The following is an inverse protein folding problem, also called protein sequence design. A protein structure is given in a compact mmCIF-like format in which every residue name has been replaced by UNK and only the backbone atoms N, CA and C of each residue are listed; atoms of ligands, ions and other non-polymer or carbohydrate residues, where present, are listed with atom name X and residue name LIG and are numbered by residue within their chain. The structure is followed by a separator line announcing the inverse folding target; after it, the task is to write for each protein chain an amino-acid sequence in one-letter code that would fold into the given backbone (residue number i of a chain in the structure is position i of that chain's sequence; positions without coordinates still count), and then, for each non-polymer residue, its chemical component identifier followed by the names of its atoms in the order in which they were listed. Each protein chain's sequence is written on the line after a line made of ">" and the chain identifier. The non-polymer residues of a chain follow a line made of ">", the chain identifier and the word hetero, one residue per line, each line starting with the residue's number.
data_IF_534577398949
#
_entry.id   IF_534577398949
#
_cell.length_a   1.000
_cell.length_b   1.000
_cell.length_c   1.000
_cell.angle_alpha   90.00
_cell.angle_beta   90.00
_cell.angle_gamma   90.00
#
_symmetry.space_group_name_H-M   'P 1'
#
loop_
_entity.id
_entity.type
_entity.pdbx_description
1 polymer ?
#
# COMPACT_ATOMS: atom_id res chain seq x y z
N UNK A 1 28.79 -19.49 10.25
CA UNK A 1 29.94 -18.68 9.15
C UNK A 1 29.03 -17.37 9.04
N UNK A 2 29.34 -16.19 9.45
CA UNK A 2 28.32 -14.85 9.21
C UNK A 2 28.88 -14.19 8.34
N UNK A 3 27.72 -14.18 7.10
CA UNK A 3 27.71 -13.79 5.79
C UNK A 3 28.00 -12.71 5.59
N UNK A 4 29.16 -11.99 5.73
CA UNK A 4 29.52 -10.35 5.20
C UNK A 4 29.17 -9.74 4.55
N UNK A 5 27.43 -9.92 4.10
CA UNK A 5 27.00 -8.76 3.10
C UNK A 5 25.55 -8.70 3.77
N UNK A 6 25.26 -8.82 5.57
CA UNK A 6 24.30 -8.13 5.88
C UNK A 6 24.50 -7.06 6.62
N UNK A 7 24.47 -6.33 5.70
CA UNK A 7 24.21 -4.51 6.19
C UNK A 7 23.76 -3.37 5.45
N UNK A 8 23.51 -4.08 4.09
CA UNK A 8 22.69 -2.80 2.96
C UNK A 8 21.39 -2.81 3.28
N UNK A 9 21.27 -1.63 3.85
CA UNK A 9 19.78 -0.96 3.93
C UNK A 9 19.37 -0.40 2.68
N UNK A 10 17.79 -0.14 3.18
CA UNK A 10 17.20 0.42 2.31
C UNK A 10 17.45 1.76 2.59
N UNK A 11 17.62 2.44 1.79
CA UNK A 11 17.97 4.35 1.35
C UNK A 11 16.42 4.95 1.77
N UNK A 12 15.37 3.95 1.53
CA UNK A 12 14.00 4.45 1.15
C UNK A 12 13.57 4.31 2.43
N UNK A 13 13.67 3.36 3.65
CA UNK A 13 12.64 2.46 5.19
C UNK A 13 13.88 2.43 6.21
N UNK A 14 15.20 2.27 5.48
CA UNK A 14 16.52 1.62 6.42
C UNK A 14 16.70 0.54 6.64
N UNK A 15 15.57 -0.20 6.78
CA UNK A 15 15.33 -1.99 6.37
C UNK A 15 16.39 -2.92 5.59
N UNK A 16 16.79 -4.11 5.91
CA UNK A 16 17.88 -4.45 4.88
C UNK A 16 17.33 -5.41 3.73
N UNK A 17 17.91 -4.98 2.83
CA UNK A 17 17.77 -5.72 1.64
C UNK A 17 18.02 -7.13 1.76
N UNK A 18 16.91 -7.99 0.50
CA UNK A 18 17.20 -9.59 0.67
C UNK A 18 17.50 -9.83 -0.72
N UNK A 19 17.88 -10.90 -0.88
CA UNK A 19 17.80 -11.42 -2.53
C UNK A 19 16.74 -11.63 -3.22
N UNK A 20 16.45 -11.77 -4.12
CA UNK A 20 14.94 -12.19 -4.71
C UNK A 20 15.31 -13.29 -5.75
N UNK A 21 14.32 -14.37 -6.30
CA UNK A 21 14.49 -14.86 -7.25
C UNK A 21 15.14 -15.06 -8.29
N UNK A 22 15.37 -13.58 -8.57
CA UNK A 22 16.14 -12.82 -9.96
C UNK A 22 17.15 -12.34 -9.73
N UNK A 23 17.89 -12.49 -8.70
CA UNK A 23 19.24 -12.10 -8.14
C UNK A 23 18.76 -10.52 -7.80
N UNK A 24 17.43 -10.04 -7.80
CA UNK A 24 17.85 -8.26 -7.47
C UNK A 24 17.66 -8.49 -6.21
N UNK A 25 18.37 -7.44 -5.61
CA UNK A 25 17.81 -6.89 -3.84
C UNK A 25 16.41 -6.13 -3.49
N UNK A 26 15.83 -6.97 -2.94
CA UNK A 26 14.25 -6.40 -3.00
C UNK A 26 14.47 -6.02 -1.04
N UNK A 27 14.11 -4.90 -0.96
CA UNK A 27 13.98 -4.36 0.85
C UNK A 27 12.65 -5.00 1.39
N UNK A 28 12.50 -5.89 2.01
CA UNK A 28 11.22 -6.71 2.30
C UNK A 28 10.22 -5.95 2.99
N UNK A 29 10.45 -4.66 3.49
CA UNK A 29 9.43 -3.64 3.57
C UNK A 29 8.78 -2.81 2.06
N UNK A 30 9.58 -1.72 2.46
CA UNK A 30 9.50 -1.18 1.14
C UNK A 30 9.08 -1.48 -0.67
N UNK A 31 9.16 -2.58 -0.61
CA UNK A 31 9.57 -3.07 -1.85
C UNK A 31 10.40 -2.72 -2.88
N UNK A 32 11.66 -1.54 -2.59
CA UNK A 32 12.10 -1.35 -3.08
C UNK A 32 13.15 -2.01 -3.78
N UNK A 33 13.42 -1.93 -4.97
CA UNK A 33 14.44 -3.11 -5.46
C UNK A 33 15.75 -2.14 -5.93
N UNK A 34 16.65 -2.94 -6.01
CA UNK A 34 18.46 -2.58 -6.07
C UNK A 34 19.19 -3.64 -7.19
N UNK A 35 19.50 -3.30 -8.03
CA UNK A 35 20.14 -4.14 -8.66
C UNK A 35 21.83 -4.11 -8.57
N UNK A 36 22.48 -5.24 -7.77
CA UNK A 36 23.94 -5.12 -7.83
C UNK A 36 24.66 -5.34 -9.38
N UNK A 37 25.53 -4.96 -9.78
CA UNK A 37 26.42 -4.98 -10.80
C UNK A 37 27.39 -6.37 -10.65
N UNK A 38 28.48 -6.64 -11.67
CA UNK A 38 29.06 -7.58 -11.63
C UNK A 38 30.01 -7.08 -10.61
N UNK A 39 30.56 -5.45 -10.81
CA UNK A 39 31.81 -4.71 -10.17
C UNK A 39 31.79 -5.24 -8.50
N UNK A 40 30.49 -4.85 -8.15
CA UNK A 40 30.21 -5.27 -6.68
C UNK A 40 30.09 -6.61 -5.75
N UNK A 41 30.23 -7.51 -6.92
CA UNK A 41 30.80 -8.72 -6.69
C UNK A 41 32.26 -9.36 -7.06
N UNK A 42 32.63 -8.46 -7.46
CA UNK A 42 34.31 -9.16 -8.10
C UNK A 42 35.36 -9.58 -7.41
N UNK A 43 35.21 -9.44 -5.58
CA UNK A 43 35.71 -10.15 -4.61
C UNK A 43 34.69 -11.91 -4.40
N UNK A 44 33.80 -11.93 -4.54
CA UNK A 44 32.56 -12.54 -4.17
C UNK A 44 31.70 -13.80 -5.17
N UNK A 45 32.49 -14.36 -6.27
CA UNK A 45 32.08 -15.46 -7.31
C UNK A 45 31.45 -16.14 -6.73
N UNK A 46 32.13 -17.53 -5.74
CA UNK A 46 31.68 -18.24 -4.45
C UNK A 46 30.60 -18.12 -4.23
N UNK A 47 30.83 -16.95 -3.26
CA UNK A 47 29.24 -16.56 -2.05
C UNK A 47 28.55 -16.50 -3.21
N UNK A 48 28.39 -15.53 -4.20
CA UNK A 48 26.80 -14.99 -5.13
C UNK A 48 26.15 -16.40 -5.46
N UNK A 49 26.82 -17.14 -5.57
CA UNK A 49 26.12 -18.53 -6.30
C UNK A 49 25.42 -19.10 -5.13
N UNK A 50 26.10 -19.25 -3.90
CA UNK A 50 25.77 -20.24 -2.76
C UNK A 50 24.45 -19.23 -1.88
N UNK A 51 25.02 -18.11 -2.11
CA UNK A 51 23.65 -16.86 -1.26
C UNK A 51 22.40 -17.00 -2.48
N UNK A 52 22.53 -16.91 -3.86
CA UNK A 52 20.97 -17.42 -4.61
C UNK A 52 20.68 -18.44 -4.42
N UNK A 53 21.16 -19.48 -4.35
CA UNK A 53 20.35 -21.23 -3.99
C UNK A 53 20.23 -21.20 -2.20
N UNK A 54 20.65 -20.62 -1.61
CA UNK A 54 20.30 -20.27 0.01
C UNK A 54 18.69 -19.24 0.10
N UNK A 55 18.86 -18.28 -0.16
CA UNK A 55 17.78 -17.33 -0.14
C UNK A 55 16.31 -17.90 -0.94
N UNK A 56 17.09 -18.30 -1.72
CA UNK A 56 15.72 -18.78 -3.04
C UNK A 56 15.01 -19.81 -2.44
N UNK A 57 15.63 -20.63 -1.44
CA UNK A 57 14.98 -21.86 -0.18
C UNK A 57 14.20 -21.16 0.75
N UNK A 58 14.88 -20.07 1.22
CA UNK A 58 13.88 -19.47 2.07
C UNK A 58 13.08 -18.63 1.80
N UNK A 59 13.03 -18.08 0.80
CA UNK A 59 11.99 -16.49 0.12
C UNK A 59 10.65 -17.91 -0.34
N UNK A 60 11.30 -18.86 -0.93
CA UNK A 60 9.86 -19.84 -1.47
C UNK A 60 9.28 -20.03 -0.09
N UNK A 61 9.78 -20.71 1.07
CA UNK A 61 8.84 -20.85 2.03
C UNK A 61 8.03 -19.96 2.39
N UNK A 62 8.00 -18.95 2.12
CA UNK A 62 7.43 -17.62 2.66
C UNK A 62 6.11 -17.19 1.96
N UNK A 63 5.90 -18.04 0.46
CA UNK A 63 4.77 -17.64 -0.49
C UNK A 63 3.70 -18.48 0.35
N UNK A 64 3.47 -18.88 1.01
CA UNK A 64 1.79 -19.50 1.33
C UNK A 64 1.71 -19.75 2.58
N UNK A 65 1.58 -18.66 3.48
CA UNK A 65 1.13 -18.48 5.10
C UNK A 65 -0.16 -19.07 4.71
N UNK A 66 -0.96 -18.49 4.06
CA UNK A 66 -2.72 -18.78 3.95
C UNK A 66 -2.99 -17.03 4.81
N UNK A 67 -3.76 -16.44 5.38
CA UNK A 67 -4.22 -15.39 6.03
C UNK A 67 -3.42 -15.33 7.33
N UNK A 68 -2.43 -14.50 6.89
CA UNK A 68 -1.18 -14.48 8.26
C UNK A 68 -1.96 -13.71 9.88
N UNK A 69 -3.08 -13.56 9.60
CA UNK A 69 -3.39 -12.71 11.00
C UNK A 69 -5.20 -13.13 11.03
N UNK A 70 -5.28 -14.25 10.64
CA UNK A 70 -6.97 -15.09 11.02
C UNK A 70 -7.86 -14.64 10.75
N UNK A 71 -7.84 -13.33 10.14
CA UNK A 71 -9.00 -12.85 10.15
C UNK A 71 -10.53 -13.24 8.54
N UNK A 72 -9.90 -13.75 8.21
CA UNK A 72 -10.59 -14.51 7.00
C UNK A 72 -10.75 -15.77 7.00
N UNK A 73 -11.34 -15.89 8.52
CA UNK A 73 -12.43 -17.17 9.12
C UNK A 73 -13.25 -17.57 8.44
N UNK A 74 -14.12 -16.97 7.58
CA UNK A 74 -15.59 -17.52 7.05
C UNK A 74 -15.65 -16.37 5.49
N UNK A 75 -15.87 -17.55 4.68
CA UNK A 75 -16.13 -17.13 3.29
C UNK A 75 -17.80 -16.94 2.76
N UNK A 76 -17.97 -15.97 2.13
CA UNK A 76 -19.40 -16.48 1.42
C UNK A 76 -18.76 -16.62 -0.03
N UNK A 77 -20.12 -17.40 -0.37
CA UNK A 77 -19.53 -17.41 -2.20
C UNK A 77 -20.46 -15.93 -2.85
N UNK A 78 -19.69 -15.50 -3.53
CA UNK A 78 -19.80 -14.42 -4.44
C UNK A 78 -20.27 -15.13 -6.06
N UNK A 79 -20.98 -14.46 -6.39
CA UNK A 79 -21.23 -14.61 -7.90
C UNK A 79 -22.28 -13.36 -8.61
N UNK A 80 -21.53 -12.64 -9.35
CA UNK A 80 -22.06 -11.64 -10.08
C UNK A 80 -22.14 -11.91 -11.73
N UNK A 81 -23.41 -11.64 -11.81
CA UNK A 81 -23.85 -11.81 -13.16
C UNK A 81 -23.46 -10.76 -13.95
N UNK A 82 -23.27 -10.79 -14.62
CA UNK A 82 -23.06 -9.15 -15.79
C UNK A 82 -24.15 -9.30 -17.02
N UNK A 83 -24.28 -8.18 -17.69
CA UNK A 83 -25.55 -8.06 -18.65
C UNK A 83 -24.73 -8.85 -20.00
N UNK A 84 -23.54 -8.94 -20.31
CA UNK A 84 -23.48 -10.04 -20.92
C UNK A 84 -23.38 -11.83 -20.81
N UNK A 85 -23.84 -12.28 -19.75
CA UNK A 85 -24.18 -13.27 -19.14
C UNK A 85 -22.63 -13.85 -18.90
N UNK A 86 -22.02 -12.97 -18.24
CA UNK A 86 -21.05 -14.29 -17.75
C UNK A 86 -20.94 -13.66 -16.25
N UNK A 87 -20.52 -14.97 -15.74
CA UNK A 87 -20.54 -14.86 -14.32
C UNK A 87 -19.15 -14.77 -13.38
N UNK A 88 -18.90 -13.93 -12.39
CA UNK A 88 -18.00 -13.41 -11.36
C UNK A 88 -17.95 -14.32 -9.81
N UNK A 89 -17.56 -15.66 -10.24
CA UNK A 89 -17.56 -16.08 -8.69
C UNK A 89 -16.06 -15.98 -8.16
N UNK A 90 -16.18 -15.69 -6.58
CA UNK A 90 -15.08 -15.59 -5.67
C UNK A 90 -15.52 -15.66 -4.66
N UNK A 91 -14.76 -16.47 -3.71
CA UNK A 91 -14.59 -16.34 -2.40
C UNK A 91 -14.43 -15.13 -1.43
N UNK A 92 -15.65 -14.37 -0.76
CA UNK A 92 -15.62 -12.94 -0.35
C UNK A 92 -15.75 -13.16 0.86
N UNK A 93 -14.33 -12.68 2.08
CA UNK A 93 -13.86 -12.81 3.47
C UNK A 93 -14.71 -11.69 4.11
N UNK A 94 -14.98 -10.68 3.31
CA UNK A 94 -15.14 -9.53 3.87
C UNK A 94 -16.41 -8.89 2.86
N UNK A 95 -17.53 -8.25 3.52
CA UNK A 95 -18.33 -6.97 2.52
C UNK A 95 -18.54 -5.46 3.28
N UNK A 96 -18.74 -4.95 2.69
CA UNK A 96 -19.23 -3.52 3.11
C UNK A 96 -19.79 -2.79 2.11
N UNK A 97 -20.96 -1.91 2.61
CA UNK A 97 -21.84 -1.03 1.87
C UNK A 97 -21.44 0.18 2.32
N UNK A 98 -21.13 0.40 1.10
CA UNK A 98 -20.94 2.16 1.39
C UNK A 98 -21.83 3.56 0.59
N UNK A 99 -21.78 4.36 0.90
CA UNK A 99 -22.42 5.36 -0.25
C UNK A 99 -22.16 5.29 -1.60
N UNK A 100 -23.01 4.57 -2.24
CA UNK A 100 -22.99 4.90 -4.05
C UNK A 100 -22.13 3.45 -4.38
N UNK A 101 -22.02 2.48 -3.34
CA UNK A 101 -21.15 1.60 -3.49
C UNK A 101 -21.12 0.52 -3.01
N UNK A 102 -21.04 -1.12 -2.83
CA UNK A 102 -20.69 -2.32 -2.50
C UNK A 102 -19.39 -2.67 -2.56
N UNK A 103 -17.94 -3.13 -1.80
CA UNK A 103 -17.20 -3.70 -1.83
C UNK A 103 -17.04 -5.03 -0.96
N UNK A 104 -16.81 -6.01 -1.98
CA UNK A 104 -16.36 -7.39 -1.69
C UNK A 104 -14.77 -7.62 -2.06
N UNK A 105 -14.61 -8.78 -0.71
CA UNK A 105 -13.12 -8.88 -0.54
C UNK A 105 -12.85 -9.99 -0.26
N UNK A 106 -12.43 -10.79 -1.77
CA UNK A 106 -11.26 -11.67 -1.42
C UNK A 106 -9.92 -12.67 -1.62
N UNK A 107 -9.59 -12.96 -1.25
CA UNK A 107 -8.21 -13.67 -1.15
C UNK A 107 -6.94 -12.75 -1.98
N UNK A 108 -7.65 -12.93 -3.68
CA UNK A 108 -6.56 -12.25 -4.20
C UNK A 108 -7.63 -10.93 -5.17
N UNK A 109 -8.50 -10.92 -4.78
CA UNK A 109 -9.80 -10.08 -5.53
C UNK A 109 -10.34 -9.33 -5.15
N UNK A 110 -10.68 -8.25 -5.17
CA UNK A 110 -11.68 -7.02 -4.88
C UNK A 110 -12.77 -6.68 -5.93
N UNK A 111 -13.85 -6.71 -5.46
CA UNK A 111 -15.17 -6.41 -6.23
C UNK A 111 -15.61 -5.49 -6.06
N UNK A 112 -15.44 -4.06 -6.43
CA UNK A 112 -16.67 -2.69 -6.25
C UNK A 112 -17.61 -2.60 -7.16
N UNK A 113 -19.25 -2.96 -6.77
CA UNK A 113 -20.16 -2.87 -7.04
C UNK A 113 -20.45 -1.06 -7.14
N UNK A 114 -20.40 -0.49 -7.93
CA UNK A 114 -20.82 0.81 -8.21
C UNK A 114 -22.94 1.05 -8.44
N UNK A 115 -23.09 1.90 -7.89
CA UNK A 115 -24.56 2.14 -7.98
C UNK A 115 -24.89 2.63 -9.33
N UNK A 116 -23.77 3.51 -10.05
CA UNK A 116 -24.02 3.86 -10.94
C UNK A 116 -22.78 3.60 -11.79
N UNK A 117 -22.57 4.23 -13.25
CA UNK A 117 -21.97 3.86 -14.08
C UNK A 117 -20.53 5.23 -14.14
N UNK A 118 -21.10 6.25 -13.63
CA UNK A 118 -20.37 7.31 -13.64
C UNK A 118 -19.19 7.49 -12.81
N UNK A 119 -19.29 7.16 -11.89
CA UNK A 119 -18.31 7.19 -10.77
C UNK A 119 -17.83 5.88 -10.98
N UNK A 120 -17.87 4.93 -11.66
CA UNK A 120 -17.05 3.42 -12.30
C UNK A 120 -16.12 3.66 -12.90
N UNK A 121 -17.02 4.87 -14.16
CA UNK A 121 -15.92 5.12 -15.35
C UNK A 121 -15.19 6.27 -14.60
N UNK A 122 -15.58 7.04 -13.94
CA UNK A 122 -14.59 8.37 -13.45
C UNK A 122 -13.19 7.46 -12.53
N UNK A 123 -13.79 6.29 -11.63
CA UNK A 123 -12.49 5.42 -11.35
C UNK A 123 -11.62 4.91 -12.15
N UNK A 124 -12.03 4.45 -13.67
CA UNK A 124 -11.02 3.74 -14.47
C UNK A 124 -10.36 5.08 -15.25
N UNK A 125 -10.97 6.01 -15.38
CA UNK A 125 -10.67 6.76 -16.21
C UNK A 125 -9.24 7.86 -15.79
N UNK A 126 -9.24 8.02 -14.34
CA UNK A 126 -8.29 8.40 -13.16
C UNK A 126 -7.07 7.61 -13.29
N UNK A 127 -7.26 6.38 -13.32
CA UNK A 127 -6.17 5.16 -13.04
C UNK A 127 -5.35 5.09 -14.33
N UNK A 128 -5.94 5.34 -15.19
CA UNK A 128 -5.82 5.36 -16.97
C UNK A 128 -4.76 6.56 -16.89
N UNK A 129 -4.81 7.80 -16.67
CA UNK A 129 -4.70 8.79 -16.68
C UNK A 129 -3.40 8.80 -15.80
N UNK A 130 -2.94 8.54 -14.64
CA UNK A 130 -1.75 8.69 -14.02
C UNK A 130 -0.69 8.19 -15.05
N UNK A 131 0.72 9.52 -14.76
CA UNK A 131 1.56 9.37 -15.19
C UNK A 131 2.48 8.78 -14.07
N UNK A 132 3.49 8.35 -14.26
CA UNK A 132 4.56 7.98 -13.03
C UNK A 132 5.57 8.64 -13.86
N UNK A 133 6.41 9.72 -12.44
CA UNK A 133 7.62 10.23 -13.37
C UNK A 133 8.92 8.81 -13.19
N UNK A 134 9.76 9.48 -14.59
CA UNK A 134 10.99 8.62 -15.05
C UNK A 134 11.63 8.43 -13.33
N UNK A 135 11.59 8.98 -12.70
CA UNK A 135 12.27 8.81 -11.02
C UNK A 135 12.10 7.59 -10.51
N UNK A 136 10.71 6.90 -10.48
CA UNK A 136 9.66 6.27 -10.09
C UNK A 136 9.94 4.80 -10.23
N UNK A 137 11.21 4.40 -10.08
CA UNK A 137 11.99 3.32 -10.50
C UNK A 137 11.90 2.09 -9.15
N UNK A 138 10.67 2.49 -8.31
CA UNK A 138 9.92 1.20 -7.63
C UNK A 138 8.72 1.14 -7.95
N UNK A 139 8.06 1.33 -8.84
CA UNK A 139 6.94 1.15 -9.26
C UNK A 139 5.68 1.57 -8.23
N UNK A 140 5.52 3.18 -8.37
CA UNK A 140 4.29 3.11 -7.50
C UNK A 140 2.90 2.65 -7.50
N UNK A 141 3.01 2.64 -9.19
CA UNK A 141 1.69 1.99 -9.65
C UNK A 141 1.23 0.55 -8.76
N UNK A 142 2.19 -0.08 -8.03
CA UNK A 142 1.93 -1.27 -7.30
C UNK A 142 0.93 -0.77 -6.36
N UNK A 143 0.71 0.05 -5.69
CA UNK A 143 0.08 0.53 -4.30
C UNK A 143 -1.20 1.02 -5.24
N UNK A 144 -1.39 1.37 -6.36
CA UNK A 144 -2.59 1.66 -6.61
C UNK A 144 -3.78 0.21 -7.01
N UNK A 145 -5.12 0.96 -7.78
CA UNK A 145 -5.41 -0.26 -8.62
C UNK A 145 -5.48 -1.10 -9.34
N UNK A 146 -5.10 -2.29 -9.97
CA UNK A 146 -5.05 -3.09 -10.99
C UNK A 146 -6.53 -4.04 -11.12
N UNK A 147 -7.07 -3.04 -11.95
CA UNK A 147 -8.18 -3.20 -12.52
C UNK A 147 -8.18 -4.12 -13.82
N UNK A 148 -8.64 -5.96 -13.51
CA UNK A 148 -8.59 -6.88 -14.46
C UNK A 148 -10.15 -6.80 -14.89
N UNK A 149 -10.72 -6.58 -14.55
CA UNK A 149 -12.26 -6.61 -15.21
C UNK A 149 -13.45 -5.38 -14.80
N UNK A 150 -14.02 -4.88 -16.00
CA UNK A 150 -15.17 -4.32 -15.81
C UNK A 150 -16.62 -4.18 -16.22
N UNK A 151 -17.42 -4.16 -15.30
CA UNK A 151 -18.47 -4.43 -16.78
C UNK A 151 -20.32 -3.89 -15.98
N UNK A 152 -20.90 -3.62 -16.66
CA UNK A 152 -22.65 -3.62 -16.01
C UNK A 152 -22.57 -4.86 -15.19
N UNK A 153 -23.66 -4.52 -14.14
CA UNK A 153 -24.08 -6.05 -13.83
C UNK A 153 -25.74 -6.15 -14.38
N UNK A 154 -26.00 -7.45 -14.25
CA UNK A 154 -26.97 -7.71 -14.40
C UNK A 154 -28.63 -6.98 -13.74
N UNK A 155 -27.83 -6.69 -12.49
CA UNK A 155 -29.23 -5.90 -11.79
C UNK A 155 -29.15 -4.66 -11.97
N UNK A 156 -28.20 -3.70 -12.84
CA UNK A 156 -28.12 -2.66 -13.12
C UNK A 156 -27.03 -1.43 -12.74
N UNK A 157 -26.01 -2.04 -11.77
CA UNK A 157 -25.11 -1.57 -11.35
C UNK A 157 -23.96 -1.70 -12.79
N UNK A 158 -22.28 -1.17 -11.94
CA UNK A 158 -21.37 -1.25 -12.43
C UNK A 158 -20.43 -1.57 -11.82
N UNK A 159 -19.83 -3.16 -11.86
CA UNK A 159 -18.66 -3.83 -11.37
C UNK A 159 -17.19 -3.75 -11.63
N UNK A 160 -16.60 -3.14 -10.98
CA UNK A 160 -14.70 -2.87 -11.04
C UNK A 160 -13.99 -4.46 -10.23
N UNK A 161 -13.34 -5.28 -11.16
CA UNK A 161 -12.87 -6.20 -10.45
C UNK A 161 -11.46 -5.85 -10.33
N UNK A 162 -10.52 -5.73 -9.31
CA UNK A 162 -9.14 -5.98 -8.84
C UNK A 162 -8.72 -6.72 -8.47
N UNK A 163 -7.39 -6.60 -8.74
CA UNK A 163 -5.96 -7.71 -8.42
C UNK A 163 -5.37 -7.38 -7.25
N UNK A 164 -5.36 -8.09 -6.49
CA UNK A 164 -4.39 -7.91 -5.29
C UNK A 164 -3.49 -9.00 -4.59
N UNK A 165 -2.79 -8.85 -4.09
CA UNK A 165 -1.92 -9.74 -3.55
C UNK A 165 -2.75 -10.43 -2.24
N UNK A 166 -2.31 -11.70 -1.75
CA UNK A 166 -2.73 -12.35 -0.56
C UNK A 166 -2.02 -11.51 0.43
N UNK A 167 -2.97 -11.51 1.96
CA UNK A 167 -2.70 -10.25 2.79
C UNK A 167 -2.42 -9.31 2.83
N UNK A 168 -3.09 -8.48 1.65
CA UNK A 168 -3.65 -7.32 1.65
C UNK A 168 -5.31 -7.11 2.39
N UNK A 169 -5.33 -6.28 3.30
CA UNK A 169 -6.82 -6.33 4.27
C UNK A 169 -7.30 -4.91 4.54
N UNK A 170 -8.13 -4.10 4.74
CA UNK A 170 -9.21 -3.13 4.80
C UNK A 170 -8.49 -2.50 5.86
N UNK A 171 -8.06 -1.17 5.66
CA UNK A 171 -7.10 -0.17 6.69
C UNK A 171 -7.86 -0.19 8.09
N UNK A 172 -9.40 0.40 7.66
CA UNK A 172 -10.65 -0.13 9.03
C UNK A 172 -10.66 -1.00 9.91
N UNK A 173 -10.07 -2.24 9.35
CA UNK A 173 -9.93 -3.48 10.45
C UNK A 173 -9.05 -2.97 11.84
N UNK A 174 -8.15 -2.13 11.73
CA UNK A 174 -6.95 -1.60 12.20
C UNK A 174 -6.91 -0.30 12.98
N UNK A 175 -7.46 -0.62 14.73
CA UNK A 175 -7.60 0.60 15.27
C UNK A 175 -6.08 0.53 16.14
N UNK A 176 -5.76 1.72 16.87
CA UNK A 176 -5.47 1.51 18.26
C UNK A 176 -3.63 1.52 17.79
N UNK A 177 -3.25 1.53 16.73
CA UNK A 177 -1.83 0.84 16.22
C UNK A 177 -0.53 1.95 16.90
N UNK A 178 0.65 1.05 16.97
CA UNK A 178 1.69 1.73 17.37
C UNK A 178 2.31 3.54 16.42
N UNK A 179 2.58 4.26 17.64
CA UNK A 179 3.17 5.81 16.37
C UNK A 179 3.89 5.49 15.37
N UNK A 180 4.55 4.42 15.71
CA UNK A 180 5.70 3.88 14.97
C UNK A 180 5.61 2.88 13.41
N UNK A 181 4.10 2.04 14.21
CA UNK A 181 3.67 1.66 13.08
C UNK A 181 2.54 2.96 11.98
N UNK A 182 2.11 3.64 12.58
CA UNK A 182 1.35 4.81 11.62
C UNK A 182 2.20 5.73 10.83
N UNK A 183 3.56 5.76 11.36
CA UNK A 183 5.06 6.63 11.10
C UNK A 183 5.17 6.29 9.54
N UNK A 184 5.40 4.75 9.30
CA UNK A 184 5.52 4.07 8.11
C UNK A 184 4.44 4.10 6.71
N UNK A 185 3.17 4.44 7.62
CA UNK A 185 1.90 4.26 6.90
C UNK A 185 1.32 5.86 5.87
N UNK A 186 2.22 6.79 7.12
CA UNK A 186 2.35 8.20 6.65
C UNK A 186 3.70 8.56 6.06
N UNK A 187 4.63 7.55 5.94
CA UNK A 187 5.40 7.64 4.69
C UNK A 187 5.56 7.17 3.32
N UNK A 188 4.32 6.10 3.09
CA UNK A 188 3.77 5.72 2.07
C UNK A 188 2.61 6.92 1.46
N UNK A 189 1.50 7.45 2.55
CA UNK A 189 1.09 8.10 1.99
C UNK A 189 1.37 9.98 1.53
N UNK A 190 2.71 10.16 1.65
CA UNK A 190 2.84 11.11 1.49
C UNK A 190 3.79 11.09 0.13
N UNK A 191 4.41 9.68 -0.23
CA UNK A 191 5.09 9.47 -1.39
C UNK A 191 4.41 8.94 -2.59
N UNK A 192 2.79 9.09 -2.00
CA UNK A 192 1.76 8.70 -2.60
C UNK A 192 1.48 9.96 -3.24
N UNK A 193 1.00 11.04 -2.14
CA UNK A 193 0.63 12.67 -2.71
C UNK A 193 1.86 12.97 -2.92
N UNK A 194 3.10 13.34 -3.35
CA UNK A 194 3.58 13.47 -4.37
C UNK A 194 3.94 12.81 -5.70
N UNK A 195 3.24 11.94 -5.61
CA UNK A 195 2.62 11.55 -7.46
C UNK A 195 1.40 12.22 -7.62
N UNK A 196 0.34 11.82 -6.87
CA UNK A 196 -1.01 12.84 -6.80
C UNK A 196 -0.37 14.41 -7.41
N UNK A 197 0.70 15.07 -6.66
CA UNK A 197 0.38 16.37 -7.19
C UNK A 197 1.47 16.25 -8.43
N UNK A 198 2.15 15.74 -8.53
CA UNK A 198 3.36 15.47 -10.14
C UNK A 198 1.98 15.10 -11.67
N UNK A 199 1.11 14.66 -11.26
CA UNK A 199 -0.08 14.39 -11.72
C UNK A 199 -0.86 15.67 -12.13
N UNK A 200 -1.06 16.51 -11.36
CA UNK A 200 -1.99 17.65 -10.71
C UNK A 200 -3.59 16.99 -9.96
N UNK A 201 -3.24 15.89 -9.79
CA UNK A 201 -4.58 15.86 -9.16
C UNK A 201 -4.59 15.20 -7.69
N UNK A 202 -6.02 15.14 -7.00
CA UNK A 202 -6.65 15.51 -5.83
C UNK A 202 -7.85 14.63 -5.42
N UNK A 203 -7.41 13.94 -3.91
CA UNK A 203 -8.58 13.47 -3.68
C UNK A 203 -10.07 14.51 -3.27
N UNK A 204 -11.05 14.60 -3.81
CA UNK A 204 -11.95 15.20 -3.26
C UNK A 204 -12.22 15.13 -1.61
N UNK A 205 -11.96 13.81 -0.75
CA UNK A 205 -11.73 13.24 0.01
C UNK A 205 -10.99 11.86 0.46
N UNK A 206 -10.22 11.30 0.96
CA UNK A 206 -9.77 10.66 1.30
C UNK A 206 -10.14 9.87 2.51
N UNK A 207 -10.78 8.60 2.05
CA UNK A 207 -11.04 8.05 3.33
C UNK A 207 -10.43 6.86 4.41
N UNK A 208 -10.76 6.65 5.36
CA UNK A 208 -10.28 5.28 6.10
C UNK A 208 -10.46 4.01 5.01
N UNK A 209 -11.96 3.86 4.83
CA UNK A 209 -11.94 2.47 3.77
C UNK A 209 -11.73 2.88 2.63
N UNK A 210 -11.26 3.90 2.10
CA UNK A 210 -10.29 3.48 0.50
C UNK A 210 -8.39 3.20 0.51
N UNK A 211 -8.18 2.72 2.06
CA UNK A 211 -6.79 2.54 2.53
C UNK A 211 -7.03 1.32 2.62
N UNK A 212 -5.85 -0.10 2.18
CA UNK A 212 -5.39 -0.94 2.50
C UNK A 212 -3.92 -1.31 2.87
N UNK A 213 -3.42 -2.45 3.71
CA UNK A 213 -2.48 -3.05 4.43
C UNK A 213 -2.16 -4.36 3.63
N UNK A 214 -1.26 -4.57 3.56
CA UNK A 214 -0.37 -5.47 3.79
C UNK A 214 0.32 -5.71 5.07
N UNK A 215 0.27 -6.12 6.04
CA UNK A 215 0.82 -6.22 7.47
C UNK A 215 2.19 -6.64 7.50
N UNK A 216 2.84 -8.25 6.47
CA UNK A 216 3.39 -8.64 6.01
C UNK A 216 4.31 -7.88 5.62
N UNK A 217 4.44 -7.39 4.69
CA UNK A 217 4.95 -6.47 4.19
C UNK A 217 5.46 -4.82 4.19
N UNK A 218 4.20 -4.33 5.53
CA UNK A 218 4.61 -2.82 5.94
C UNK A 218 3.79 -2.12 4.40
N UNK A 219 3.20 -2.74 3.26
CA UNK A 219 2.75 -1.98 2.18
C UNK A 219 1.42 -1.37 2.77
N UNK A 220 1.10 -0.34 2.47
CA UNK A 220 -0.40 0.24 2.07
C UNK A 220 -0.76 1.08 0.99
N UNK A 221 -1.68 0.29 -0.01
CA UNK A 221 -2.24 0.39 -1.09
C UNK A 221 -3.73 1.77 -0.79
N UNK A 222 -3.93 1.99 -1.96
CA UNK A 222 -5.29 2.98 -2.36
C UNK A 222 -6.21 2.28 -2.96
N UNK A 223 -7.12 1.63 -2.54
CA UNK A 223 -7.92 1.10 -3.25
C UNK A 223 -9.17 1.15 -3.96
N UNK A 224 -9.87 2.33 -2.87
CA UNK A 224 -10.67 2.97 -2.98
C UNK A 224 -10.75 4.61 -3.62
N UNK A 225 -11.47 5.44 -3.31
CA UNK A 225 -12.16 6.55 -3.49
C UNK A 225 -11.32 7.37 -4.58
N UNK A 226 -11.07 6.73 -6.11
CA UNK A 226 -10.43 7.28 -7.35
C UNK A 226 -11.67 7.89 -8.11
N UNK A 227 -13.00 7.34 -8.08
CA UNK A 227 -14.19 7.86 -8.49
C UNK A 227 -14.54 9.36 -7.70
N UNK A 228 -13.93 9.77 -6.88
CA UNK A 228 -14.02 11.50 -6.21
C UNK A 228 -12.51 11.93 -6.43
N UNK A 229 -11.25 11.65 -6.84
CA UNK A 229 -10.48 12.09 -7.63
C UNK A 229 -10.56 13.12 -8.55
N UNK A 230 -9.95 14.10 -9.01
CA UNK A 230 -10.14 15.43 -9.96
C UNK A 230 -9.15 16.20 -10.39
N UNK A 231 -8.47 16.34 -11.42
CA UNK A 231 -7.51 17.67 -11.77
C UNK A 231 -7.96 18.48 -11.15
N UNK A 232 -6.92 18.83 -9.76
CA UNK A 232 -6.75 19.96 -8.56
C UNK A 232 -5.23 20.39 -8.44
N UNK A 233 -5.32 21.50 -7.71
CA UNK A 233 -4.45 22.08 -7.37
C UNK A 233 -4.42 22.36 -5.40
N UNK A 234 -5.52 22.13 -5.38
CA UNK A 234 -6.48 21.37 -4.22
C UNK A 234 -5.22 20.14 -3.58
N UNK A 235 -4.97 19.83 -1.94
CA UNK A 235 -4.08 18.78 -1.22
C UNK A 235 -5.21 18.79 -0.54
N UNK A 236 -6.33 18.71 -0.03
CA UNK A 236 -7.08 17.61 0.63
C UNK A 236 -6.70 16.31 1.18
N UNK A 237 -5.99 15.26 0.35
CA UNK A 237 -5.44 14.00 0.51
C UNK A 237 -4.21 14.70 2.17
N UNK A 238 -3.64 16.06 1.67
CA UNK A 238 -2.76 15.77 2.79
C UNK A 238 -2.98 16.30 4.19
N UNK A 239 -4.37 16.81 4.11
CA UNK A 239 -5.05 16.90 5.32
C UNK A 239 -5.92 15.75 5.97
N UNK A 240 -6.55 14.92 4.96
CA UNK A 240 -6.78 13.81 5.25
C UNK A 240 -6.34 12.88 5.48
N UNK A 241 -4.88 12.73 4.91
CA UNK A 241 -4.03 11.89 5.68
C UNK A 241 -3.57 11.86 7.30
N UNK A 242 -3.48 13.21 7.32
CA UNK A 242 -3.45 13.43 9.23
C UNK A 242 -4.48 12.93 9.92
N UNK A 243 -5.56 13.23 9.49
CA UNK A 243 -6.85 12.90 10.04
C UNK A 243 -6.79 11.55 10.06
N UNK A 244 -6.95 10.56 9.18
CA UNK A 244 -6.86 9.01 8.48
C UNK A 244 -5.68 9.01 10.00
N UNK A 245 -4.38 9.51 10.28
CA UNK A 245 -3.68 8.96 10.81
C UNK A 245 -3.68 9.01 11.89
N UNK A 246 -4.29 9.97 12.61
CA UNK A 246 -4.81 10.78 14.30
C UNK A 246 -5.84 9.39 14.61
N UNK A 247 -6.73 8.91 14.01
CA UNK A 247 -7.51 7.84 14.05
C UNK A 247 -7.21 6.57 14.25
N UNK A 248 -5.92 6.39 13.93
CA UNK A 248 -5.14 5.23 13.50
C UNK A 248 -4.40 5.14 14.85
N UNK A 249 -4.06 5.96 15.89
CA UNK A 249 -3.03 5.89 16.71
C UNK A 249 -3.47 6.94 18.24
N UNK A 250 -3.01 6.47 19.56
CA UNK A 250 -2.64 7.43 20.18
C UNK A 250 -2.21 8.58 20.34
N UNK A 251 -2.27 9.45 19.29
CA UNK A 251 -1.26 11.01 19.45
C UNK A 251 -0.33 11.39 20.60
N UNK A 252 -0.99 10.66 21.58
CA UNK A 252 0.04 11.07 22.79
C UNK A 252 1.23 10.19 23.07
N UNK A 253 0.94 9.02 22.31
CA UNK A 253 2.20 8.64 22.60
C UNK A 253 3.29 8.45 21.33
N UNK A 254 2.78 9.55 20.70
CA UNK A 254 3.64 9.96 19.80
C UNK A 254 4.70 10.48 19.86
N UNK A 255 6.24 10.55 19.43
CA UNK A 255 6.88 11.68 19.24
C UNK A 255 6.52 13.05 19.24
N UNK A 256 6.97 13.93 20.20
CA UNK A 256 6.51 15.56 19.96
C UNK A 256 6.73 16.33 18.62
N UNK A 257 7.24 15.49 17.43
CA UNK A 257 7.58 16.07 16.59
C UNK A 257 6.19 15.33 15.80
N UNK A 258 5.94 14.25 15.68
CA UNK A 258 4.69 13.67 14.99
C UNK A 258 3.62 14.52 15.55
N UNK A 259 3.51 14.41 16.13
CA UNK A 259 2.35 15.41 17.43
C UNK A 259 2.32 16.29 16.69
N UNK A 260 3.14 17.69 16.17
CA UNK A 260 3.32 18.61 15.78
C UNK A 260 2.52 18.54 14.34
N UNK A 261 3.32 17.65 13.76
CA UNK A 261 2.80 17.43 12.39
C UNK A 261 1.48 17.06 12.13
N UNK A 262 1.03 16.13 12.89
CA UNK A 262 -0.22 15.64 12.64
C UNK A 262 -1.50 16.72 13.15
N UNK A 263 -1.41 17.74 14.25
CA UNK A 263 -1.97 19.18 14.04
C UNK A 263 -2.02 19.92 13.65
N UNK A 264 -0.77 19.49 12.88
CA UNK A 264 -0.30 20.95 11.96
C UNK A 264 -0.96 20.82 11.05
N UNK A 265 -0.79 22.55 9.54
CA UNK A 265 -1.57 22.74 8.86
C UNK A 265 -0.65 21.92 7.14
N UNK A 266 -0.87 21.39 6.24
CA UNK A 266 -0.04 21.00 5.46
C UNK A 266 0.75 21.70 5.03
N UNK A 267 2.06 21.82 3.92
CA UNK A 267 2.84 22.90 3.57
C UNK A 267 2.07 22.81 1.98
N UNK A 268 2.65 24.23 1.64
CA UNK A 268 1.90 24.47 0.15
C UNK A 268 2.64 23.16 -0.93
N UNK A 269 3.08 22.22 -0.68
CA UNK A 269 3.39 21.15 -1.90
C UNK A 269 3.36 20.18 -1.25
N UNK A 270 3.08 18.54 -1.99
CA UNK A 270 3.45 17.45 -1.08
C UNK A 270 4.79 17.06 -0.98
N UNK A 271 5.84 17.63 -1.67
CA UNK A 271 7.05 17.36 -1.71
C UNK A 271 7.63 18.36 -0.60
N UNK A 272 7.50 19.40 -0.59
CA UNK A 272 7.47 20.18 1.05
C UNK A 272 6.80 19.56 2.11
N UNK A 273 5.44 19.07 2.54
CA UNK A 273 5.16 18.15 3.45
C UNK A 273 5.48 17.40 3.54
N UNK A 274 6.25 16.06 2.35
CA UNK A 274 7.17 15.13 2.28
C UNK A 274 8.92 15.01 3.57
N UNK A 275 8.74 16.32 2.92
CA UNK A 275 10.24 16.26 3.16
C UNK A 275 10.19 16.80 4.93
N UNK A 276 9.02 17.55 5.39
CA UNK A 276 8.74 17.82 6.66
C UNK A 276 8.41 16.64 7.61
N UNK A 277 7.60 15.60 6.54
CA UNK A 277 7.73 14.34 7.21
C UNK A 277 8.94 13.48 7.64
N UNK A 278 9.83 13.61 6.85
CA UNK A 278 11.18 12.64 6.65
C UNK A 278 11.73 13.47 7.99
N UNK A 279 11.93 14.64 8.26
CA UNK A 279 12.06 15.72 9.49
C UNK A 279 11.91 15.11 11.08
N UNK A 280 10.26 14.58 10.70
CA UNK A 280 10.02 13.92 11.76
C UNK A 280 10.40 12.41 12.23
N UNK A 281 10.54 11.78 10.91
CA UNK A 281 11.02 10.40 11.05
C UNK A 281 12.46 10.60 11.77
N UNK A 282 13.32 11.49 10.76
CA UNK A 282 15.07 11.51 11.30
C UNK A 282 15.16 12.18 12.95
N UNK A 283 14.25 12.60 13.10
CA UNK A 283 14.67 13.63 14.37
C UNK A 283 13.88 13.49 15.61
N UNK A 284 12.64 13.06 15.04
CA UNK A 284 11.40 12.43 16.10
C UNK A 284 11.62 10.72 16.39
N UNK A 285 11.42 9.98 15.58
CA UNK A 285 11.64 8.70 15.57
C UNK A 285 12.59 7.78 15.41
N UNK A 286 13.96 8.85 15.35
CA UNK A 286 15.65 8.27 15.18
C UNK A 286 15.77 7.68 14.66
N UNK A 287 15.74 8.21 12.89
CA UNK A 287 15.82 7.69 11.97
C UNK A 287 14.33 6.53 11.16
N UNK A 288 15.18 5.52 9.97
CA UNK A 288 14.55 5.13 9.30
C UNK A 288 14.60 3.69 10.15
N UNK A 289 14.48 3.53 11.63
CA UNK A 289 14.03 2.06 12.14
C UNK A 289 12.24 1.69 12.09
N UNK A 290 12.13 1.12 11.07
CA UNK A 290 11.32 0.35 11.20
C UNK A 290 10.98 -0.87 11.87
N UNK A 291 10.16 -1.18 13.12
CA UNK A 291 10.19 -2.75 13.43
C UNK A 291 8.90 -3.60 13.16
N UNK A 292 9.46 -4.66 12.49
CA UNK A 292 8.53 -6.12 12.16
C UNK A 292 6.57 -5.74 12.76
N UNK A 293 5.97 -5.51 11.99
CA UNK A 293 4.30 -5.80 12.83
C UNK A 293 3.95 -7.05 13.08
N UNK A 294 3.88 -6.92 14.53
CA UNK A 294 2.69 -8.48 15.06
C UNK A 294 1.72 -8.00 16.10
N UNK A 295 1.40 -9.22 16.10
CA UNK A 295 -0.34 -8.94 17.04
C UNK A 295 0.11 -8.43 18.32
N UNK A 296 1.17 -8.05 18.85
CA UNK A 296 1.65 -7.23 19.45
C UNK A 296 1.79 -5.73 19.39
N UNK A 297 1.42 -5.60 18.12
CA UNK A 297 1.03 -3.77 17.82
C UNK A 297 -0.19 -3.52 17.96
N UNK A 298 -1.26 -4.23 18.20
CA UNK A 298 -2.59 -3.83 18.49
C UNK A 298 -2.45 -3.75 19.76
N UNK A 299 -3.10 -3.23 20.69
CA UNK A 299 -3.43 -3.14 22.25
C UNK A 299 -4.72 -3.46 22.58
#
# INVERSE_FOLDING_TARGET
>A
MESKLMNIRCDNCGAEYRVSSRGELVCRFCGSKIYMTDRDFEDYQHTRDEMLESDRFTNDMAENDGDVLGLWQSASLMDIATESGTHIKFESYYSVALQGKEIYIGKTKIAIIFDNRGDAQGYEDIIKEIVYPSADIKGLGRYLPNITFSSRTADGGYVLILSKEENIYPLFLFSDLKPTTVAWMISRLENLGCLLEFNDMDFRKLALEDLYINPKTHELFIFGGWENVSHSKRRNYLEDLREIAKGLTDINAAPELCRKFLNGRPKSTAYDDFKAWDDVIMNGFGGHNFHQFSENDQK
#
